data_IF_266342438286
#
_entry.id   IF_266342438286
#
_cell.length_a   1.000
_cell.length_b   1.000
_cell.length_c   1.000
_cell.angle_alpha   90.00
_cell.angle_beta   90.00
_cell.angle_gamma   90.00
#
_symmetry.space_group_name_H-M   'P 1'
#
loop_
_entity.id
_entity.type
_entity.pdbx_description
1 polymer ?
#
# COMPACT_ATOMS: atom_id res chain seq x y z
N UNK A 1 17.40 16.64 23.39
CA UNK A 1 16.07 16.43 23.45
C UNK A 1 16.24 14.76 23.69
N UNK A 2 15.89 13.93 22.33
CA UNK A 2 16.22 12.80 22.57
C UNK A 2 17.55 12.50 22.83
N UNK A 3 18.51 13.11 22.70
CA UNK A 3 19.72 12.51 23.37
C UNK A 3 20.30 12.75 24.82
N UNK A 4 19.44 13.90 24.86
CA UNK A 4 19.25 14.35 26.49
C UNK A 4 18.95 13.33 27.10
N UNK A 5 17.99 12.52 26.88
CA UNK A 5 16.89 11.37 27.22
C UNK A 5 17.24 9.52 26.90
N UNK A 6 18.78 9.95 26.67
CA UNK A 6 19.32 8.54 26.58
C UNK A 6 18.76 7.86 25.66
N UNK A 7 17.56 7.80 24.48
CA UNK A 7 17.51 7.14 23.54
C UNK A 7 17.99 7.53 21.95
N UNK A 8 19.44 6.83 21.61
CA UNK A 8 20.09 7.02 20.94
C UNK A 8 19.81 6.56 19.66
N UNK A 9 19.44 6.77 18.62
CA UNK A 9 19.14 6.30 17.29
C UNK A 9 20.44 6.03 16.11
N UNK A 10 21.00 5.50 15.39
CA UNK A 10 22.30 5.05 14.54
C UNK A 10 21.29 6.10 13.03
N UNK A 11 22.46 6.77 12.99
CA UNK A 11 22.22 7.60 12.08
C UNK A 11 22.01 6.83 10.52
N UNK A 12 20.98 7.01 9.79
CA UNK A 12 20.23 6.33 8.75
C UNK A 12 20.31 7.86 7.31
N UNK A 13 21.15 7.03 6.75
CA UNK A 13 21.58 8.36 5.40
C UNK A 13 19.89 8.37 4.44
N UNK A 14 19.97 9.30 4.19
CA UNK A 14 18.34 9.82 3.89
C UNK A 14 18.12 11.28 3.26
N UNK A 15 17.79 11.10 2.15
CA UNK A 15 17.37 12.08 1.35
C UNK A 15 15.88 12.97 1.62
N UNK A 16 16.00 14.58 1.37
CA UNK A 16 14.51 14.98 1.79
C UNK A 16 14.06 15.33 0.41
N UNK A 17 12.61 14.92 -0.14
CA UNK A 17 12.07 14.87 -1.07
C UNK A 17 11.18 16.36 -0.52
N UNK A 18 11.16 17.24 -1.71
CA UNK A 18 10.73 18.00 -1.85
C UNK A 18 9.06 17.95 -1.65
N UNK A 19 7.92 18.89 -1.08
CA UNK A 19 6.51 18.08 -1.11
C UNK A 19 6.10 18.07 -2.01
N UNK A 20 6.00 18.82 -3.08
CA UNK A 20 5.67 18.93 -4.42
C UNK A 20 6.10 17.30 -5.63
N UNK A 21 7.46 17.24 -5.01
CA UNK A 21 8.03 15.80 -5.63
C UNK A 21 7.88 14.28 -5.23
N UNK A 22 6.91 14.69 -3.92
CA UNK A 22 6.70 13.35 -2.99
C UNK A 22 5.62 12.66 -3.74
N UNK A 23 5.08 12.76 -4.68
CA UNK A 23 3.86 12.06 -5.17
C UNK A 23 4.90 11.35 -6.35
N UNK A 24 5.11 11.91 -6.91
CA UNK A 24 6.06 11.55 -8.45
C UNK A 24 7.35 10.46 -7.78
N UNK A 25 7.88 10.65 -6.56
CA UNK A 25 9.40 10.29 -6.25
C UNK A 25 8.46 9.13 -5.91
N UNK A 26 7.88 8.45 -5.09
CA UNK A 26 7.09 7.38 -4.25
C UNK A 26 5.90 6.44 -5.23
N UNK A 27 4.67 7.08 -5.27
CA UNK A 27 3.66 6.37 -5.64
C UNK A 27 3.81 5.61 -7.11
N UNK A 28 5.21 5.83 -7.71
CA UNK A 28 4.76 5.10 -9.16
C UNK A 28 5.16 3.91 -9.01
N UNK A 29 6.29 3.47 -8.23
CA UNK A 29 7.45 2.62 -7.96
C UNK A 29 6.92 1.91 -6.93
N UNK A 30 6.45 2.45 -5.70
CA UNK A 30 6.20 2.05 -4.25
C UNK A 30 4.96 1.56 -3.97
N UNK A 31 4.86 1.07 -2.92
CA UNK A 31 3.51 0.81 -2.57
C UNK A 31 3.40 1.67 -0.84
N UNK A 32 2.45 2.01 -0.31
CA UNK A 32 2.42 2.18 0.97
C UNK A 32 2.33 1.08 2.10
N UNK A 33 2.98 0.52 2.53
CA UNK A 33 2.89 -0.74 3.29
C UNK A 33 2.06 -0.73 4.48
N UNK A 34 2.25 0.57 5.14
CA UNK A 34 1.27 1.12 6.26
C UNK A 34 -0.26 1.11 5.75
N UNK A 35 -0.39 1.29 4.53
CA UNK A 35 -1.96 1.54 4.60
C UNK A 35 -3.03 0.88 4.98
N UNK A 36 -3.78 1.70 5.61
CA UNK A 36 -5.40 1.15 5.74
C UNK A 36 -5.95 -0.45 4.79
N UNK A 37 -6.33 0.31 3.78
CA UNK A 37 -6.67 -0.14 2.66
C UNK A 37 -5.85 -1.34 2.29
N UNK A 38 -4.46 -1.71 2.24
CA UNK A 38 -3.41 -2.58 2.10
C UNK A 38 -3.42 -3.59 3.37
N UNK A 39 -4.09 -3.51 4.28
CA UNK A 39 -4.62 -3.99 5.65
C UNK A 39 -3.54 -3.85 6.58
N UNK A 40 -2.65 -2.78 6.99
CA UNK A 40 -2.28 -1.88 7.69
C UNK A 40 -2.63 -1.54 9.02
N UNK A 41 -1.95 -2.08 9.94
CA UNK A 41 -3.07 -1.85 11.33
C UNK A 41 -2.48 -1.33 12.56
N UNK A 42 -2.94 -0.36 13.22
CA UNK A 42 -2.17 0.08 14.40
C UNK A 42 -2.10 -1.22 15.23
N UNK A 43 -1.15 -1.08 16.00
CA UNK A 43 -1.49 -2.55 17.35
C UNK A 43 -1.69 -2.49 18.68
N UNK A 44 -0.86 -0.91 18.91
CA UNK A 44 -0.63 -0.15 19.93
C UNK A 44 -0.11 1.36 20.05
N UNK A 45 -0.01 2.30 20.86
CA UNK A 45 -0.03 3.74 20.92
C UNK A 45 0.36 3.43 22.57
N UNK A 46 1.43 4.53 22.79
CA UNK A 46 1.35 5.74 23.88
C UNK A 46 0.49 6.16 24.34
N UNK A 47 -0.47 7.07 23.25
CA UNK A 47 -1.35 7.72 23.99
C UNK A 47 -2.24 8.32 22.87
N UNK A 48 -3.75 8.65 22.55
CA UNK A 48 -4.43 8.83 21.71
C UNK A 48 -5.33 10.11 21.98
N UNK A 49 -5.30 11.04 23.05
CA UNK A 49 -6.26 11.68 23.86
C UNK A 49 -6.99 12.46 23.09
N UNK A 50 -6.59 13.14 22.12
CA UNK A 50 -6.73 14.31 21.07
C UNK A 50 -7.09 13.93 19.61
N UNK A 51 -6.81 12.96 18.88
CA UNK A 51 -7.40 12.60 17.95
C UNK A 51 -6.55 10.74 18.07
N UNK A 52 -7.54 9.63 17.13
CA UNK A 52 -6.94 8.40 17.26
C UNK A 52 -5.65 8.30 15.97
N UNK A 53 -4.82 7.30 16.48
CA UNK A 53 -2.92 6.79 15.68
C UNK A 53 -3.79 5.81 14.61
N UNK A 54 -4.78 5.38 14.39
CA UNK A 54 -5.59 5.04 13.23
C UNK A 54 -5.73 5.49 12.05
N UNK A 55 -5.80 7.05 11.90
CA UNK A 55 -5.88 8.20 11.33
C UNK A 55 -4.87 8.47 10.38
N UNK A 56 -3.72 8.03 11.00
CA UNK A 56 -2.23 8.35 10.50
C UNK A 56 -2.57 6.97 8.65
N UNK A 57 -2.99 5.80 9.04
CA UNK A 57 -2.57 4.68 8.20
C UNK A 57 -3.79 5.56 6.92
N UNK A 58 -4.68 6.28 7.33
CA UNK A 58 -5.99 6.35 6.14
C UNK A 58 -5.53 6.80 4.60
N UNK A 59 -5.88 6.51 3.56
CA UNK A 59 -5.29 7.08 2.44
C UNK A 59 -5.57 7.98 1.61
N UNK A 60 -6.76 8.74 2.83
CA UNK A 60 -6.85 9.64 1.78
C UNK A 60 -5.97 11.29 2.30
N UNK A 61 -6.37 11.99 1.46
CA UNK A 61 -5.83 13.37 2.77
C UNK A 61 -6.31 13.14 3.66
N UNK A 62 -5.44 14.43 4.74
CA UNK A 62 -6.02 14.93 5.37
C UNK A 62 -7.28 15.93 5.19
N UNK A 63 -8.19 15.99 6.34
CA UNK A 63 -9.37 16.94 5.99
C UNK A 63 -9.55 17.77 7.42
N UNK A 64 -10.05 19.27 7.31
CA UNK A 64 -10.18 19.98 8.49
C UNK A 64 -11.52 20.34 8.65
N UNK A 65 -12.34 19.88 9.98
CA UNK A 65 -13.82 20.49 9.90
C UNK A 65 -13.77 21.67 11.17
N UNK A 66 -13.77 22.77 10.60
CA UNK A 66 -13.48 24.31 11.45
C UNK A 66 -14.69 24.14 12.65
N UNK A 67 -14.17 24.32 13.58
CA UNK A 67 -15.62 24.49 14.80
C UNK A 67 -16.17 23.21 15.26
N UNK A 68 -15.92 21.30 14.35
CA UNK A 68 -16.22 20.83 15.11
C UNK A 68 -15.26 20.32 16.75
N UNK A 69 -15.83 19.72 17.72
CA UNK A 69 -15.52 19.54 19.01
C UNK A 69 -15.80 18.24 19.01
N UNK A 70 -14.80 17.37 19.48
CA UNK A 70 -15.16 16.03 20.08
C UNK A 70 -14.89 16.33 22.08
N UNK A 71 -15.25 15.22 22.73
CA UNK A 71 -14.92 15.26 24.38
C UNK A 71 -14.17 15.88 24.87
N UNK A 72 -12.70 15.59 24.14
CA UNK A 72 -11.38 15.93 24.17
C UNK A 72 -10.49 16.48 23.91
N UNK A 73 -11.35 17.89 22.47
CA UNK A 73 -10.78 18.81 22.46
C UNK A 73 -11.89 19.17 20.95
N UNK A 74 -11.09 20.17 20.04
CA UNK A 74 -11.05 20.42 18.59
C UNK A 74 -10.77 18.66 17.92
N UNK A 75 -11.54 18.53 17.27
CA UNK A 75 -11.64 17.47 16.34
C UNK A 75 -10.91 17.51 14.80
N UNK A 76 -9.64 16.51 14.81
CA UNK A 76 -8.60 16.83 14.17
C UNK A 76 -8.58 14.82 13.50
N UNK A 77 -8.17 15.45 11.98
CA UNK A 77 -7.97 13.95 11.39
C UNK A 77 -6.78 13.49 10.92
N UNK A 78 -6.06 13.11 12.41
CA UNK A 78 -4.70 12.57 12.81
C UNK A 78 -5.01 11.75 14.31
N UNK A 79 -3.32 11.62 14.24
CA UNK A 79 -2.60 11.15 15.63
C UNK A 79 -2.22 12.54 16.70
N UNK A 80 -3.33 12.64 17.85
CA UNK A 80 -2.59 14.06 18.31
C UNK A 80 -2.86 13.08 20.33
N UNK A 81 -1.32 13.45 20.86
CA UNK A 81 -1.05 13.00 22.07
C UNK A 81 -1.46 13.98 23.28
N UNK A 82 -1.64 13.81 24.68
CA UNK A 82 -1.77 14.47 25.46
C UNK A 82 -0.34 15.45 26.01
N UNK A 83 -0.22 16.31 26.54
CA UNK A 83 0.69 17.60 26.47
C UNK A 83 1.43 17.34 27.54
N UNK A 84 3.04 17.48 27.49
CA UNK A 84 3.97 17.48 28.77
C UNK A 84 3.88 16.03 29.09
N UNK A 85 4.43 15.24 28.04
CA UNK A 85 5.00 14.06 27.88
C UNK A 85 5.85 13.94 28.62
N UNK A 86 6.27 12.75 29.70
CA UNK A 86 7.14 12.83 30.96
C UNK A 86 8.08 11.93 30.19
N UNK A 87 7.44 10.96 29.18
CA UNK A 87 8.63 10.05 28.64
C UNK A 87 9.18 10.92 27.32
N UNK A 88 10.56 10.14 26.87
CA UNK A 88 11.15 10.79 25.75
C UNK A 88 10.45 10.94 24.63
N UNK A 89 9.52 10.25 23.88
CA UNK A 89 8.52 10.92 22.81
C UNK A 89 7.22 9.79 23.02
N UNK A 90 6.35 10.01 22.31
CA UNK A 90 5.08 9.17 21.83
C UNK A 90 5.14 8.24 20.37
N UNK A 91 4.84 7.06 21.19
CA UNK A 91 5.05 6.13 19.79
C UNK A 91 3.72 5.74 19.46
N UNK A 92 3.63 4.70 18.16
CA UNK A 92 2.30 4.30 17.67
C UNK A 92 3.20 2.83 16.70
N UNK A 93 2.59 1.40 17.48
CA UNK A 93 3.56 0.26 16.28
C UNK A 93 2.07 -0.05 15.42
N UNK A 94 2.92 -0.04 14.40
CA UNK A 94 2.18 -0.37 13.10
C UNK A 94 2.61 -2.06 12.48
N UNK A 95 1.81 -2.96 12.51
CA UNK A 95 1.89 -4.19 11.37
C UNK A 95 1.65 -3.75 10.09
N UNK A 96 2.19 -4.00 8.99
CA UNK A 96 2.24 -3.99 7.93
C UNK A 96 1.20 -4.18 7.09
N UNK A 97 0.62 -3.89 6.17
CA UNK A 97 -0.70 -4.52 5.38
C UNK A 97 0.23 -5.65 4.23
N UNK A 98 1.14 -6.14 4.32
CA UNK A 98 1.92 -7.29 3.58
C UNK A 98 2.15 -7.89 4.22
N UNK A 99 2.85 -9.43 3.92
CA UNK A 99 3.33 -10.37 4.73
C UNK A 99 4.99 -9.80 5.51
N UNK A 100 5.47 -9.40 4.48
CA UNK A 100 6.77 -8.34 4.71
C UNK A 100 7.26 -7.37 3.53
N UNK A 101 7.92 -6.49 4.21
CA UNK A 101 8.58 -5.77 2.91
C UNK A 101 10.06 -4.47 3.41
N UNK A 102 10.31 -4.64 2.10
CA UNK A 102 11.88 -3.54 2.51
C UNK A 102 11.08 -2.36 2.06
N UNK A 103 11.78 -1.09 2.87
CA UNK A 103 11.51 0.06 2.91
C UNK A 103 12.63 1.20 1.89
N UNK A 104 12.05 2.01 0.96
CA UNK A 104 12.43 3.25 0.58
C UNK A 104 12.75 4.38 0.76
N UNK A 105 11.67 4.61 1.71
CA UNK A 105 11.47 5.71 1.63
C UNK A 105 10.24 6.53 2.97
N UNK A 106 9.86 7.37 3.37
CA UNK A 106 9.12 7.71 4.59
C UNK A 106 8.36 9.03 4.08
N UNK A 107 6.84 8.90 4.25
CA UNK A 107 6.16 10.46 4.68
C UNK A 107 5.94 10.78 5.83
N UNK A 108 5.72 11.76 6.15
CA UNK A 108 4.79 12.09 7.66
C UNK A 108 3.94 13.51 7.16
N UNK A 109 2.88 13.88 7.34
CA UNK A 109 2.07 14.82 6.69
C UNK A 109 1.61 15.35 8.65
N UNK A 110 1.65 16.47 8.42
CA UNK A 110 1.37 17.34 9.77
C UNK A 110 0.03 18.16 9.85
N UNK A 111 -0.49 18.11 8.24
CA UNK A 111 -1.77 19.33 7.90
C UNK A 111 -2.31 19.53 8.82
N UNK A 112 -3.16 20.77 9.43
CA UNK A 112 -3.75 21.30 10.21
C UNK A 112 -2.96 21.10 11.16
N UNK A 113 -1.88 20.81 11.63
CA UNK A 113 -1.55 21.09 13.26
C UNK A 113 -0.46 22.25 12.72
N UNK A 114 -0.85 23.31 13.47
CA UNK A 114 0.27 24.57 13.37
C UNK A 114 0.34 25.02 14.95
N UNK A 115 1.52 24.92 15.45
CA UNK A 115 1.51 25.29 17.04
C UNK A 115 1.63 24.19 17.83
N UNK A 116 1.02 22.59 17.22
CA UNK A 116 0.84 21.60 17.69
C UNK A 116 1.54 20.37 17.20
N UNK A 117 2.14 20.70 16.10
CA UNK A 117 2.01 19.51 15.47
C UNK A 117 3.57 18.98 16.08
N UNK A 118 4.20 17.28 15.48
CA UNK A 118 5.39 16.55 15.86
C UNK A 118 6.52 17.75 15.67
N UNK A 119 7.47 17.52 16.73
CA UNK A 119 8.48 18.51 16.10
C UNK A 119 10.00 17.90 15.93
N UNK A 120 9.85 16.79 16.34
CA UNK A 120 10.79 15.30 15.62
C UNK A 120 10.00 14.36 15.61
N UNK A 121 10.45 13.05 14.55
CA UNK A 121 10.41 12.11 14.24
C UNK A 121 11.21 11.03 14.26
N UNK A 122 11.00 9.90 14.13
CA UNK A 122 11.91 8.93 13.89
C UNK A 122 11.21 7.87 13.53
N UNK A 123 11.33 6.75 12.56
CA UNK A 123 11.08 5.54 12.54
C UNK A 123 11.83 4.46 13.00
N UNK A 124 11.20 3.18 13.26
CA UNK A 124 12.25 1.92 13.36
C UNK A 124 11.14 0.86 12.84
N UNK A 125 11.84 -0.60 12.37
CA UNK A 125 11.50 -1.14 11.88
C UNK A 125 11.92 -2.97 12.79
N UNK A 126 11.06 -3.74 12.73
CA UNK A 126 10.76 -5.09 13.17
C UNK A 126 10.49 -5.94 12.34
N UNK A 127 11.29 -6.93 11.78
CA UNK A 127 10.97 -8.44 11.65
C UNK A 127 10.56 -9.44 12.42
N UNK A 128 9.35 -9.80 12.70
CA UNK A 128 8.95 -11.09 13.58
C UNK A 128 8.91 -12.08 13.08
N UNK A 129 9.83 -12.95 13.44
CA UNK A 129 10.35 -14.55 12.95
C UNK A 129 8.63 -15.23 12.99
N UNK A 130 8.28 -15.30 14.30
CA UNK A 130 6.69 -15.68 15.11
C UNK A 130 5.60 -15.29 14.46
N UNK A 131 5.33 -13.89 14.34
CA UNK A 131 4.42 -13.70 13.76
C UNK A 131 3.85 -12.95 14.92
N UNK A 132 3.84 -13.08 16.17
CA UNK A 132 3.15 -12.42 17.75
C UNK A 132 3.48 -11.18 17.81
N UNK A 133 2.11 -10.30 17.31
CA UNK A 133 2.15 -8.90 18.05
C UNK A 133 2.21 -8.96 19.13
N UNK A 134 2.23 -9.51 20.23
CA UNK A 134 2.45 -9.21 21.54
C UNK A 134 3.73 -9.71 22.29
N UNK A 135 4.33 -10.18 21.59
CA UNK A 135 5.66 -9.99 21.57
C UNK A 135 6.17 -9.17 20.99
N UNK A 136 6.27 -8.27 19.59
CA UNK A 136 6.14 -6.88 19.39
C UNK A 136 6.09 -5.72 20.56
N UNK A 137 4.24 -5.81 20.69
CA UNK A 137 4.16 -4.58 21.85
C UNK A 137 4.84 -4.51 23.05
N UNK A 138 5.24 -5.99 23.31
CA UNK A 138 6.14 -5.68 24.83
C UNK A 138 7.36 -4.86 25.30
N UNK A 139 7.75 -4.39 23.70
CA UNK A 139 9.12 -3.44 23.83
C UNK A 139 8.44 -1.97 23.13
N UNK A 140 7.40 -1.81 22.90
CA UNK A 140 6.97 -0.56 22.16
C UNK A 140 6.89 0.59 22.84
N UNK A 141 7.61 0.95 24.35
CA UNK A 141 7.86 1.95 24.73
C UNK A 141 9.65 1.83 24.87
N UNK A 142 10.39 1.09 24.40
CA UNK A 142 11.96 0.92 24.89
C UNK A 142 12.48 0.29 23.28
N UNK A 143 13.76 0.40 23.72
CA UNK A 143 14.77 0.26 22.32
C UNK A 143 14.73 -1.21 21.55
N UNK A 144 14.44 -2.56 23.07
CA UNK A 144 14.01 -3.69 22.51
C UNK A 144 14.42 -4.22 21.33
N UNK A 145 14.48 -4.48 20.02
CA UNK A 145 14.85 -5.08 19.27
C UNK A 145 14.61 -3.97 17.51
N UNK A 146 13.98 -2.91 18.48
CA UNK A 146 13.70 -1.96 17.18
C UNK A 146 14.87 -1.48 16.54
N UNK A 147 15.04 -1.95 14.89
CA UNK A 147 16.37 -1.51 14.12
C UNK A 147 16.10 0.01 13.13
N UNK A 148 16.42 0.93 13.30
CA UNK A 148 16.52 2.17 12.63
C UNK A 148 15.97 2.47 11.38
N UNK A 149 15.27 2.88 10.72
CA UNK A 149 14.39 2.92 9.67
C UNK A 149 15.25 4.42 8.92
N UNK A 150 14.72 5.41 9.66
CA UNK A 150 15.13 6.69 9.63
C UNK A 150 15.49 7.03 11.50
N UNK A 151 16.48 7.98 11.25
CA UNK A 151 17.09 8.73 12.55
C UNK A 151 15.79 9.87 12.79
N UNK A 152 16.44 10.62 13.71
CA UNK A 152 15.67 11.78 14.04
C UNK A 152 15.72 12.83 13.25
N UNK A 153 14.40 13.58 13.06
CA UNK A 153 13.84 14.68 11.35
C UNK A 153 12.96 15.15 12.23
N UNK A 154 13.46 17.04 11.86
CA UNK A 154 12.46 17.69 12.69
C UNK A 154 11.61 17.83 11.51
N UNK A 155 10.26 18.21 12.04
CA UNK A 155 8.89 18.61 11.36
C UNK A 155 8.62 20.16 11.79
N UNK A 156 8.01 20.52 10.99
CA UNK A 156 7.37 21.67 11.10
C UNK A 156 5.88 21.63 10.99
N UNK A 157 4.98 23.06 10.98
CA UNK A 157 3.57 23.14 11.07
C UNK A 157 3.23 22.63 9.82
N UNK A 158 2.16 22.23 9.93
CA UNK A 158 0.97 21.55 8.36
C UNK A 158 1.35 21.61 7.05
N UNK A 159 2.51 20.83 7.25
CA UNK A 159 3.12 20.59 6.06
C UNK A 159 3.62 19.17 5.53
N UNK A 160 3.92 18.51 4.30
CA UNK A 160 3.88 17.29 4.32
C UNK A 160 5.38 16.80 4.07
N UNK A 161 6.17 16.69 4.98
CA UNK A 161 7.73 16.10 4.57
C UNK A 161 7.83 14.59 3.69
N UNK A 162 9.04 14.23 3.52
CA UNK A 162 9.31 13.28 3.17
C UNK A 162 10.90 12.77 2.68
N UNK A 163 11.04 11.49 3.58
CA UNK A 163 12.71 11.01 2.86
C UNK A 163 12.93 9.89 2.23
N UNK A 164 13.68 9.69 1.32
CA UNK A 164 13.75 8.65 0.35
C UNK A 164 15.17 8.39 1.15
N UNK A 165 15.77 6.80 1.68
CA UNK A 165 16.68 6.37 2.17
C UNK A 165 17.54 6.62 0.69
N UNK A 166 18.77 6.38 1.01
CA UNK A 166 19.98 6.78 -0.16
C UNK A 166 19.87 5.60 -0.37
N UNK A 167 20.22 4.55 0.78
CA UNK A 167 19.97 2.85 0.23
C UNK A 167 18.67 2.25 0.98
N UNK A 168 17.53 1.83 -0.07
CA UNK A 168 16.39 1.25 0.51
C UNK A 168 16.82 -0.25 1.53
N UNK A 169 16.31 -0.44 2.50
CA UNK A 169 16.38 -1.37 3.11
C UNK A 169 16.69 -2.88 2.12
N UNK A 170 17.79 -3.41 2.99
CA UNK A 170 17.95 -4.79 2.82
C UNK A 170 17.44 -6.07 3.44
N UNK A 171 17.26 -5.08 5.04
CA UNK A 171 16.14 -5.89 5.79
C UNK A 171 14.97 -5.99 5.56
N UNK A 172 13.71 -6.91 5.77
CA UNK A 172 12.58 -7.00 5.86
C UNK A 172 11.78 -6.46 7.11
N UNK A 173 10.82 -5.97 6.89
CA UNK A 173 10.51 -5.80 8.51
C UNK A 173 8.48 -6.09 7.94
N UNK A 174 7.71 -6.38 9.41
CA UNK A 174 6.56 -6.87 9.36
C UNK A 174 5.83 -5.69 10.22
N UNK A 175 6.39 -5.12 10.56
CA UNK A 175 5.64 -4.19 12.04
C UNK A 175 7.13 -2.99 11.78
N UNK A 176 6.65 -1.73 12.02
CA UNK A 176 7.48 -0.36 12.34
C UNK A 176 6.70 0.29 13.23
N UNK A 177 7.64 1.16 14.15
CA UNK A 177 7.11 2.18 14.93
C UNK A 177 7.19 3.33 14.58
N UNK A 178 6.53 3.96 14.73
CA UNK A 178 6.88 5.90 14.74
C UNK A 178 7.15 6.74 16.02
N UNK A 179 7.93 7.04 16.09
CA UNK A 179 8.35 7.52 17.40
C UNK A 179 7.83 9.54 17.22
N UNK A 180 6.93 9.95 18.12
CA UNK A 180 7.02 11.54 18.22
C UNK A 180 7.63 12.07 19.46
N UNK A 181 8.60 13.20 18.83
CA UNK A 181 9.23 13.84 20.09
C UNK A 181 8.74 15.25 20.59
N UNK A 182 8.77 15.57 21.59
CA UNK A 182 8.14 14.62 22.98
C UNK A 182 6.53 14.07 22.54
N UNK A 183 5.64 14.71 22.11
CA UNK A 183 4.37 14.89 21.90
C UNK A 183 4.06 15.83 21.16
N UNK A 184 2.86 15.57 20.30
CA UNK A 184 2.18 16.79 19.33
C UNK A 184 1.29 15.99 18.28
N UNK A 185 1.10 16.39 17.20
CA UNK A 185 0.25 15.77 16.13
C UNK A 185 0.95 15.41 14.94
N UNK A 186 0.09 14.67 14.27
CA UNK A 186 0.71 14.09 12.81
C UNK A 186 -0.46 13.43 12.07
N UNK A 187 -0.93 14.08 10.80
CA UNK A 187 -2.38 13.94 10.24
C UNK A 187 -1.78 12.64 9.39
N UNK A 188 -1.09 12.11 9.13
CA UNK A 188 -0.53 10.80 7.97
C UNK A 188 0.89 10.63 8.47
N UNK A 189 1.08 9.16 8.00
CA UNK A 189 2.54 8.54 7.91
C UNK A 189 2.47 7.22 6.84
N UNK A 190 3.18 7.34 5.80
CA UNK A 190 3.53 6.46 4.69
C UNK A 190 4.64 5.95 4.79
N UNK A 191 4.83 4.56 4.81
CA UNK A 191 6.06 3.66 4.70
C UNK A 191 6.05 3.15 3.39
N UNK A 192 7.15 3.73 2.60
CA UNK A 192 7.12 3.61 0.73
C UNK A 192 7.95 2.08 0.53
N UNK A 193 7.72 1.34 -0.09
CA UNK A 193 8.70 0.08 0.00
C UNK A 193 7.88 -0.75 -1.01
N UNK A 194 8.13 -1.87 -0.74
CA UNK A 194 8.47 -3.07 -1.74
C UNK A 194 7.53 -4.41 -0.83
N UNK A 195 6.53 -5.11 -1.32
CA UNK A 195 6.02 -6.00 -0.85
C UNK A 195 6.71 -7.14 -0.47
N UNK A 196 7.73 -7.83 0.44
CA UNK A 196 8.52 -9.18 0.01
C UNK A 196 7.50 -10.16 0.38
N UNK A 197 6.86 -10.84 -0.65
CA UNK A 197 6.09 -12.30 -0.63
C UNK A 197 6.67 -13.22 0.55
N UNK A 198 5.87 -13.70 1.66
CA UNK A 198 5.91 -15.11 2.18
C UNK A 198 4.93 -15.91 1.78
N UNK A 199 5.56 -17.22 0.83
CA UNK A 199 4.63 -17.84 0.17
C UNK A 199 4.62 -19.28 1.05
N UNK A 200 3.35 -19.51 0.76
CA UNK A 200 3.23 -21.38 1.62
C UNK A 200 4.17 -21.94 1.70
N UNK A 201 4.57 -22.64 2.45
CA UNK A 201 5.48 -23.45 2.33
C UNK A 201 5.48 -24.80 1.18
N UNK A 202 4.11 -25.14 1.36
CA UNK A 202 3.41 -26.19 0.11
C UNK A 202 3.42 -25.36 -1.13
N UNK A 203 4.49 -25.97 -2.27
CA UNK A 203 4.00 -25.22 -3.71
C UNK A 203 3.03 -25.39 -4.16
N UNK A 204 2.06 -26.56 -3.85
CA UNK A 204 0.51 -26.46 -4.50
C UNK A 204 -0.55 -25.99 -3.98
N UNK A 205 -0.20 -24.82 -3.09
CA UNK A 205 -1.35 -24.42 -2.15
C UNK A 205 -1.47 -23.33 -3.79
N UNK A 206 -2.95 -22.95 -3.65
CA UNK A 206 -3.64 -22.17 -4.49
C UNK A 206 -4.21 -21.03 -3.80
N UNK A 207 -3.31 -19.59 -4.18
CA UNK A 207 -3.37 -18.61 -3.58
C UNK A 207 -3.77 -17.26 -4.72
N UNK A 208 -3.91 -15.92 -4.30
CA UNK A 208 -3.69 -14.89 -4.94
C UNK A 208 -2.59 -14.66 -5.62
N UNK A 209 -2.17 -14.99 -6.69
CA UNK A 209 -0.61 -14.45 -7.19
C UNK A 209 -0.66 -12.88 -7.83
N UNK A 210 -1.76 -12.55 -7.94
CA UNK A 210 -1.65 -11.27 -8.21
C UNK A 210 -1.73 -10.12 -6.62
N UNK A 211 -2.46 -10.58 -5.82
CA UNK A 211 -2.57 -9.71 -4.51
C UNK A 211 -1.40 -8.55 -4.04
N UNK A 212 -1.62 -7.59 -3.64
CA UNK A 212 -0.04 -6.51 -3.36
C UNK A 212 0.47 -7.19 -2.34
N UNK A 213 0.03 -7.72 -1.16
CA UNK A 213 0.31 -8.89 0.21
C UNK A 213 1.11 -9.72 -0.64
N UNK A 214 1.11 -10.14 -2.03
CA UNK A 214 1.36 -11.25 -2.35
C UNK A 214 2.34 -11.07 -3.47
N UNK A 215 3.08 -9.59 -3.43
CA UNK A 215 3.80 -9.26 -4.47
C UNK A 215 3.52 -8.95 -5.77
N UNK A 216 2.27 -9.05 -5.95
CA UNK A 216 1.16 -8.04 -7.11
C UNK A 216 1.53 -6.63 -7.47
N UNK A 217 1.71 -6.49 -8.77
CA UNK A 217 1.84 -5.08 -9.00
C UNK A 217 1.42 -4.86 -10.49
N UNK A 218 0.23 -3.82 -9.88
CA UNK A 218 -0.10 -3.32 -11.47
C UNK A 218 0.73 -2.12 -11.82
N UNK A 219 1.20 -2.61 -13.43
CA UNK A 219 2.22 -1.77 -14.34
C UNK A 219 2.04 -1.17 -15.05
N UNK A 220 0.97 -1.16 -15.89
CA UNK A 220 0.65 -0.05 -16.65
C UNK A 220 -1.06 -0.54 -16.43
N UNK A 221 -1.68 0.90 -17.51
CA UNK A 221 -2.65 0.79 -17.93
C UNK A 221 -3.37 1.98 -19.18
N UNK A 222 -4.26 1.97 -19.48
CA UNK A 222 -4.88 2.70 -20.66
C UNK A 222 -5.14 3.99 -19.88
N UNK A 223 -5.90 4.12 -19.30
CA UNK A 223 -6.74 5.19 -18.50
C UNK A 223 -6.88 5.42 -17.20
N UNK A 224 -6.54 6.28 -16.30
CA UNK A 224 -7.44 5.84 -15.06
C UNK A 224 -8.20 7.73 -14.89
N UNK A 225 -9.61 7.52 -14.38
CA UNK A 225 -10.35 8.41 -14.92
C UNK A 225 -10.71 8.58 -12.99
N UNK A 226 -10.91 7.42 -12.36
CA UNK A 226 -11.27 7.66 -10.90
C UNK A 226 -10.99 6.18 -10.36
N UNK A 227 -10.02 6.63 -9.11
CA UNK A 227 -9.25 5.51 -8.83
C UNK A 227 -7.98 5.35 -9.25
N UNK A 228 -6.96 4.15 -8.84
CA UNK A 228 -5.79 3.60 -9.57
C UNK A 228 -6.20 1.94 -9.92
N UNK A 229 -5.05 1.87 -10.97
CA UNK A 229 -5.01 0.24 -10.94
C UNK A 229 -4.54 -0.41 -9.87
N UNK A 230 -3.97 -0.07 -9.30
CA UNK A 230 -3.30 -0.41 -7.65
C UNK A 230 -4.38 -1.18 -7.10
N UNK A 231 -5.55 -0.21 -7.28
CA UNK A 231 -6.42 -1.22 -6.67
C UNK A 231 -7.21 -2.25 -6.92
N UNK A 232 -7.23 -2.65 -7.92
CA UNK A 232 -7.26 -4.09 -8.79
C UNK A 232 -6.55 -5.06 -7.78
N UNK A 233 -5.61 -4.81 -6.82
CA UNK A 233 -5.11 -6.15 -6.27
C UNK A 233 -4.92 -5.53 -4.50
N UNK A 234 -5.53 -4.92 -4.18
CA UNK A 234 -5.87 -4.24 -2.45
C UNK A 234 -6.80 -5.61 -2.37
N UNK A 235 -6.68 -6.14 -0.81
CA UNK A 235 -7.70 -6.68 0.23
C UNK A 235 -9.30 -6.41 -0.19
N UNK A 236 -9.93 -7.23 0.08
CA UNK A 236 -11.33 -7.40 0.55
C UNK A 236 -12.20 -7.08 -1.15
N UNK A 237 -13.30 -6.16 -1.04
CA UNK A 237 -14.37 -5.58 -1.83
C UNK A 237 -14.26 -4.11 -1.90
N UNK A 238 -13.42 -3.56 -1.36
CA UNK A 238 -13.34 -2.17 -0.81
C UNK A 238 -15.03 -1.56 -0.23
N UNK A 239 -15.06 -0.13 -0.26
CA UNK A 239 -16.17 0.49 0.16
C UNK A 239 -17.45 1.24 -0.03
N UNK A 240 -16.66 1.84 -1.44
CA UNK A 240 -17.52 2.43 -3.06
C UNK A 240 -16.77 2.27 -4.00
N UNK A 241 -17.33 3.16 -4.72
CA UNK A 241 -16.25 3.18 -6.29
C UNK A 241 -14.79 3.77 -5.96
N UNK A 242 -14.64 4.17 -5.46
CA UNK A 242 -13.36 5.49 -5.49
C UNK A 242 -12.01 4.57 -4.76
N UNK A 243 -12.39 3.33 -3.97
CA UNK A 243 -11.22 2.00 -3.71
C UNK A 243 -11.11 1.11 -5.32
N UNK A 244 -11.76 1.54 -6.20
CA UNK A 244 -11.46 0.61 -7.47
C UNK A 244 -10.50 1.37 -9.02
N UNK A 245 -11.20 0.92 -10.00
CA UNK A 245 -10.13 0.91 -11.37
C UNK A 245 -11.27 1.71 -12.24
N UNK A 246 -11.20 2.74 -12.57
CA UNK A 246 -12.32 3.64 -13.46
C UNK A 246 -11.87 4.24 -14.50
N UNK A 247 -12.14 3.68 -15.59
CA UNK A 247 -11.80 4.64 -16.87
C UNK A 247 -12.92 5.38 -17.36
N UNK A 248 -12.84 6.50 -18.42
CA UNK A 248 -13.69 7.62 -19.07
C UNK A 248 -14.47 6.92 -19.75
N UNK A 249 -15.46 6.88 -20.41
CA UNK A 249 -16.69 6.67 -20.82
C UNK A 249 -16.23 6.99 -22.22
N UNK A 250 -16.25 5.84 -22.99
CA UNK A 250 -15.63 5.68 -24.46
C UNK A 250 -17.29 6.11 -25.55
N UNK A 251 -16.36 6.52 -26.88
CA UNK A 251 -17.71 6.61 -27.87
C UNK A 251 -17.08 5.66 -29.25
N UNK A 252 -15.89 5.35 -29.62
CA UNK A 252 -14.96 4.58 -30.42
C UNK A 252 -15.70 3.13 -30.57
N UNK A 253 -15.43 2.77 -31.74
CA UNK A 253 -15.96 1.48 -32.28
C UNK A 253 -14.84 0.79 -31.65
N UNK A 254 -15.02 -0.11 -31.04
CA UNK A 254 -14.05 -1.33 -30.88
C UNK A 254 -13.26 -1.23 -29.43
N UNK A 255 -13.39 0.43 -28.91
CA UNK A 255 -12.51 1.09 -27.49
C UNK A 255 -12.39 -0.52 -26.45
N UNK A 256 -11.60 -0.43 -26.16
CA UNK A 256 -11.14 -1.47 -25.17
C UNK A 256 -10.60 -0.36 -24.02
N UNK A 257 -10.32 -0.27 -22.65
CA UNK A 257 -9.38 -0.32 -21.67
C UNK A 257 -8.64 -1.21 -21.17
N UNK A 258 -7.48 -0.91 -20.35
CA UNK A 258 -6.88 -2.36 -19.94
C UNK A 258 -5.73 -1.99 -18.64
N UNK A 259 -5.44 -3.19 -17.97
CA UNK A 259 -4.52 -3.18 -16.81
C UNK A 259 -3.34 -4.13 -16.95
N UNK A 260 -2.22 -3.59 -17.04
CA UNK A 260 -1.08 -4.80 -17.02
C UNK A 260 -0.99 -4.83 -15.14
N UNK A 261 -0.41 -6.49 -14.94
CA UNK A 261 -0.33 -6.89 -13.31
C UNK A 261 0.90 -7.54 -13.69
N UNK A 262 2.00 -7.59 -13.14
CA UNK A 262 2.99 -8.28 -12.83
C UNK A 262 2.75 -8.71 -11.23
N UNK A 263 2.72 -10.81 -11.69
CA UNK A 263 2.43 -11.37 -10.69
C UNK A 263 3.53 -11.54 -9.35
N UNK A 264 3.35 -11.92 -8.38
CA UNK A 264 4.39 -11.47 -7.02
C UNK A 264 5.03 -12.80 -7.24
N UNK A 265 4.90 -14.02 -8.24
CA UNK A 265 5.72 -14.77 -8.25
C UNK A 265 4.91 -15.85 -9.80
N UNK A 266 5.88 -16.01 -10.66
CA UNK A 266 5.93 -16.95 -11.54
C UNK A 266 4.50 -18.03 -11.45
N UNK A 267 3.84 -18.34 -11.86
CA UNK A 267 2.52 -19.31 -11.40
C UNK A 267 2.08 -19.37 -12.33
N UNK A 268 1.38 -20.72 -12.28
CA UNK A 268 -0.03 -21.72 -13.13
C UNK A 268 -0.92 -20.80 -12.47
N UNK A 269 -1.97 -20.15 -13.20
CA UNK A 269 -3.04 -19.92 -12.37
C UNK A 269 -4.22 -20.84 -12.98
N UNK A 270 -5.44 -20.84 -12.41
CA UNK A 270 -6.35 -21.85 -12.40
C UNK A 270 -7.64 -20.92 -12.69
N UNK A 271 -7.76 -19.83 -11.95
CA UNK A 271 -8.93 -19.37 -12.57
C UNK A 271 -8.73 -17.39 -11.62
N UNK A 272 -9.41 -16.92 -12.48
CA UNK A 272 -9.80 -15.60 -11.77
C UNK A 272 -10.93 -15.22 -11.51
N UNK A 273 -10.87 -14.13 -10.38
CA UNK A 273 -12.19 -13.31 -10.34
C UNK A 273 -11.84 -11.79 -10.30
N UNK A 274 -12.82 -11.71 -11.32
CA UNK A 274 -13.00 -10.10 -11.62
C UNK A 274 -14.02 -9.65 -11.21
N UNK A 275 -13.89 -8.37 -9.87
CA UNK A 275 -14.95 -8.12 -8.61
C UNK A 275 -15.76 -7.08 -8.99
N UNK A 276 -16.96 -7.06 -9.83
CA UNK A 276 -17.11 -5.08 -9.97
C UNK A 276 -18.09 -4.57 -9.10
N UNK A 277 -17.95 -4.63 -7.72
CA UNK A 277 -18.43 -4.58 -6.31
C UNK A 277 -18.38 -3.00 -6.56
N UNK A 278 -19.64 -2.15 -5.98
CA UNK A 278 -20.50 -1.02 -6.21
C UNK A 278 -20.35 -0.26 -7.25
N UNK A 279 -19.54 -0.72 -8.53
CA UNK A 279 -19.73 -0.33 -9.75
C UNK A 279 -21.12 -0.99 -10.50
N UNK A 280 -22.73 -0.21 -10.22
CA UNK A 280 -23.72 -0.69 -10.63
C UNK A 280 -24.05 -0.01 -11.86
N UNK A 281 -23.78 0.85 -12.16
CA UNK A 281 -24.15 1.68 -13.48
C UNK A 281 -23.15 2.14 -14.52
N UNK A 282 -21.79 1.40 -14.06
CA UNK A 282 -20.71 2.13 -15.01
C UNK A 282 -19.78 1.29 -14.91
N UNK A 283 -19.88 -0.57 -14.44
CA UNK A 283 -19.67 -1.82 -14.53
C UNK A 283 -19.22 -2.26 -16.34
N UNK A 284 -18.00 -2.55 -16.71
CA UNK A 284 -18.20 -3.19 -18.08
C UNK A 284 -18.37 -3.72 -18.59
N UNK A 285 -19.35 -3.81 -20.08
CA UNK A 285 -19.94 -4.74 -20.72
C UNK A 285 -19.51 -6.19 -20.93
N UNK A 286 -18.45 -6.47 -20.80
CA UNK A 286 -17.57 -7.64 -20.80
C UNK A 286 -15.95 -7.40 -20.19
N UNK A 287 -15.54 -8.33 -20.11
CA UNK A 287 -14.45 -8.61 -19.50
C UNK A 287 -13.26 -9.59 -20.53
N UNK A 288 -12.28 -9.84 -20.26
CA UNK A 288 -11.71 -10.70 -21.51
C UNK A 288 -9.94 -10.29 -20.34
N UNK A 289 -9.62 -11.71 -20.61
CA UNK A 289 -7.97 -11.51 -20.02
C UNK A 289 -7.34 -12.16 -20.43
N UNK A 290 -6.16 -11.88 -20.91
CA UNK A 290 -4.44 -12.26 -21.17
C UNK A 290 -3.56 -12.27 -20.13
N UNK A 291 -2.78 -13.73 -20.72
CA UNK A 291 -1.31 -14.19 -19.23
C UNK A 291 -0.30 -14.02 -20.62
N UNK A 292 1.07 -14.10 -20.09
CA UNK A 292 2.04 -13.82 -20.96
C UNK A 292 3.44 -14.36 -19.77
N UNK A 293 3.96 -15.18 -20.20
CA UNK A 293 5.29 -15.39 -19.36
C UNK A 293 6.82 -15.05 -20.30
N UNK A 294 6.56 -13.64 -19.37
CA UNK A 294 7.53 -12.78 -19.68
C UNK A 294 9.34 -12.85 -19.50
N UNK A 295 9.53 -13.28 -20.61
CA UNK A 295 11.52 -13.56 -20.26
C UNK A 295 12.38 -12.74 -20.90
N UNK A 296 11.59 -11.95 -21.08
CA UNK A 296 12.69 -10.83 -22.04
C UNK A 296 13.00 -9.72 -21.46
N UNK A 297 14.12 -9.95 -20.88
CA UNK A 297 14.92 -8.41 -21.10
C UNK A 297 16.63 -8.20 -20.55
N UNK A 298 17.67 -8.58 -21.46
CA UNK A 298 18.71 -7.92 -21.07
C UNK A 298 18.48 -6.68 -20.13
N UNK A 299 17.77 -6.01 -19.53
CA UNK A 299 17.59 -5.74 -18.28
C UNK A 299 16.23 -5.60 -17.74
N UNK A 300 16.76 -6.50 -16.46
CA UNK A 300 15.93 -7.34 -15.68
C UNK A 300 14.47 -5.92 -15.05
N UNK A 301 14.19 -4.84 -15.44
CA UNK A 301 13.34 -4.49 -14.99
C UNK A 301 12.54 -3.89 -16.23
N UNK A 302 12.88 -4.30 -17.33
CA UNK A 302 11.73 -3.92 -18.22
C UNK A 302 10.35 -4.47 -18.43
N UNK A 303 9.03 -4.07 -17.98
CA UNK A 303 7.97 -4.45 -17.72
C UNK A 303 7.09 -4.61 -19.64
N UNK A 304 6.27 -5.64 -19.88
CA UNK A 304 6.21 -5.90 -21.70
C UNK A 304 5.09 -4.50 -21.95
N UNK A 305 4.85 -4.46 -23.15
CA UNK A 305 4.21 -3.34 -23.81
C UNK A 305 2.99 -3.86 -24.06
N UNK A 306 1.89 -3.25 -24.12
CA UNK A 306 0.33 -3.80 -23.92
C UNK A 306 0.44 -4.02 -25.19
N UNK A 307 0.82 -4.41 -26.34
CA UNK A 307 0.88 -4.95 -27.83
C UNK A 307 1.68 -5.97 -28.34
N UNK A 308 2.64 -5.97 -27.48
CA UNK A 308 3.85 -7.34 -27.27
C UNK A 308 2.77 -8.66 -27.72
N UNK A 309 3.23 -9.08 -28.73
CA UNK A 309 2.62 -10.33 -29.61
C UNK A 309 2.32 -11.62 -28.73
N UNK A 310 3.25 -11.75 -27.48
CA UNK A 310 3.38 -13.26 -26.38
C UNK A 310 1.70 -12.97 -25.94
N UNK A 311 1.04 -11.77 -25.58
CA UNK A 311 -0.11 -12.09 -25.09
C UNK A 311 -0.97 -13.08 -25.35
N UNK A 312 -1.57 -13.83 -24.80
CA UNK A 312 -2.71 -15.41 -25.08
C UNK A 312 -3.60 -15.14 -23.98
N UNK A 313 -4.75 -15.11 -25.21
CA UNK A 313 -5.80 -14.44 -24.79
C UNK A 313 -6.33 -16.14 -23.41
N UNK A 314 -6.61 -16.01 -22.13
CA UNK A 314 -6.58 -16.98 -21.49
C UNK A 314 -8.40 -16.88 -20.67
N UNK A 315 -9.11 -15.84 -20.91
CA UNK A 315 -10.30 -15.74 -20.62
C UNK A 315 -11.15 -15.29 -22.05
N UNK A 316 -11.77 -15.82 -22.73
CA UNK A 316 -12.70 -14.97 -23.85
C UNK A 316 -13.42 -13.50 -23.34
N UNK A 317 -13.74 -12.71 -23.97
CA UNK A 317 -14.84 -11.83 -23.74
C UNK A 317 -16.39 -12.34 -23.02
N UNK A 318 -16.69 -11.96 -21.68
CA UNK A 318 -16.98 -12.60 -21.12
C UNK A 318 -18.08 -11.52 -20.56
N UNK A 319 -19.66 -11.71 -20.51
CA UNK A 319 -20.30 -10.51 -19.61
C UNK A 319 -20.32 -10.62 -18.52
N UNK A 320 -20.30 -8.93 -18.19
CA UNK A 320 -20.19 -8.48 -16.24
C UNK A 320 -21.41 -8.32 -16.28
N UNK A 321 -21.80 -8.19 -14.79
CA UNK A 321 -22.73 -7.43 -13.96
C UNK A 321 -22.51 -6.53 -13.31
N UNK A 322 -23.56 -6.13 -12.52
CA UNK A 322 -23.31 -4.93 -11.75
C UNK A 322 -23.01 -5.46 -10.47
N UNK A 323 -22.07 -4.93 -9.77
CA UNK A 323 -21.71 -5.09 -7.62
C UNK A 323 -21.49 -6.62 -7.89
N UNK A 324 -20.83 -7.56 -8.53
CA UNK A 324 -20.92 -8.72 -8.07
C UNK A 324 -19.05 -9.50 -8.96
N UNK A 325 -19.09 -10.67 -7.82
CA UNK A 325 -17.81 -11.47 -8.60
C UNK A 325 -17.70 -12.40 -9.50
N UNK A 326 -17.08 -12.36 -10.85
CA UNK A 326 -16.85 -13.03 -11.66
C UNK A 326 -15.81 -13.54 -11.85
N UNK A 327 -16.79 -15.04 -11.02
CA UNK A 327 -15.28 -16.57 -11.17
C UNK A 327 -15.26 -16.81 -13.06
N UNK A 328 -14.04 -16.99 -13.48
CA UNK A 328 -13.41 -17.47 -14.62
C UNK A 328 -12.24 -18.36 -15.16
N UNK A 329 -12.77 -19.29 -15.38
CA UNK A 329 -11.62 -20.48 -15.34
C UNK A 329 -10.58 -19.97 -16.72
N UNK A 330 -9.25 -20.17 -16.34
CA UNK A 330 -8.22 -20.15 -17.18
C UNK A 330 -8.27 -21.13 -18.09
N UNK A 331 -7.56 -20.64 -19.14
CA UNK A 331 -7.99 -22.19 -20.44
C UNK A 331 -6.61 -22.59 -20.76
N UNK A 332 -5.40 -22.05 -19.70
CA UNK A 332 -3.99 -22.12 -20.17
C UNK A 332 -3.12 -22.64 -18.82
N UNK A 333 -3.49 -23.81 -17.71
CA UNK A 333 -3.57 -23.82 -16.49
C UNK A 333 -2.40 -23.96 -16.60
N UNK A 334 -1.61 -25.12 -17.58
CA UNK A 334 -0.78 -25.92 -17.50
C UNK A 334 0.51 -24.88 -17.43
N UNK A 335 0.49 -23.88 -18.02
CA UNK A 335 1.51 -22.90 -18.65
C UNK A 335 2.22 -22.16 -17.31
N UNK A 336 3.04 -21.61 -16.82
CA UNK A 336 3.08 -20.75 -16.06
C UNK A 336 3.62 -19.48 -16.56
N UNK A 337 2.82 -18.24 -15.96
CA UNK A 337 2.62 -16.86 -16.32
C UNK A 337 3.68 -15.97 -15.61
N UNK A 338 4.03 -15.09 -15.81
CA UNK A 338 4.53 -13.91 -15.08
C UNK A 338 3.52 -12.41 -14.63
N UNK A 339 2.79 -12.08 -16.00
CA UNK A 339 1.91 -10.95 -16.36
C UNK A 339 0.30 -11.73 -16.54
N UNK A 340 -0.46 -10.66 -16.46
CA UNK A 340 -1.83 -10.65 -16.75
C UNK A 340 -2.08 -9.47 -17.20
N UNK A 341 -3.04 -9.29 -17.96
CA UNK A 341 -3.93 -8.33 -18.32
C UNK A 341 -4.90 -7.94 -18.67
N UNK A 342 -5.84 -7.85 -17.83
CA UNK A 342 -7.30 -7.19 -17.92
C UNK A 342 -7.90 -6.46 -18.35
N UNK A 343 -8.67 -7.03 -19.53
CA UNK A 343 -9.33 -5.97 -20.95
C UNK A 343 -10.76 -5.51 -20.33
N UNK A 344 -11.01 -4.32 -20.39
CA UNK A 344 -12.85 -4.26 -19.86
C UNK A 344 -13.06 -3.56 -21.44
N UNK A 345 -14.29 -3.91 -22.11
CA UNK A 345 -15.38 -3.91 -23.16
C UNK A 345 -16.45 -3.56 -22.65
N UNK A 346 -16.52 -2.07 -22.95
CA UNK A 346 -15.83 -0.69 -24.22
C UNK A 346 -14.86 -0.33 -22.73
N UNK A 347 -15.38 0.34 -21.58
CA UNK A 347 -14.58 0.78 -20.45
C UNK A 347 -15.65 0.63 -19.58
N UNK A 348 -15.25 0.87 -18.31
CA UNK A 348 -15.68 1.16 -17.00
C UNK A 348 -14.94 1.06 -15.65
N UNK A 349 -15.71 0.71 -14.41
CA UNK A 349 -14.83 0.53 -13.39
C UNK A 349 -15.38 -1.30 -13.10
N UNK A 350 -13.67 -1.74 -12.47
CA UNK A 350 -13.59 -2.61 -11.74
C UNK A 350 -12.97 -2.86 -10.09
N UNK A 351 -13.58 -3.30 -9.07
CA UNK A 351 -13.04 -3.24 -8.18
C UNK A 351 -11.56 -4.17 -7.79
N UNK A 352 -11.80 -5.35 -8.18
CA UNK A 352 -10.81 -6.58 -7.80
C UNK A 352 -10.75 -7.13 -8.92
N UNK A 353 -9.10 -7.63 -9.13
CA UNK A 353 -8.81 -8.79 -10.29
C UNK A 353 -7.90 -9.86 -8.97
N UNK A 354 -8.40 -10.48 -8.74
CA UNK A 354 -7.54 -12.04 -8.34
C UNK A 354 -7.35 -13.07 -8.84
N UNK A 355 -6.02 -13.71 -9.38
CA UNK A 355 -5.46 -14.32 -10.08
C UNK A 355 -4.80 -15.69 -9.09
N UNK A 356 -5.83 -16.66 -8.85
CA UNK A 356 -5.60 -17.90 -8.15
C UNK A 356 -5.16 -18.93 -8.97
N UNK A 357 -3.73 -19.31 -8.31
CA UNK A 357 -2.92 -20.37 -8.84
C UNK A 357 -1.66 -21.20 -7.83
N UNK A 358 -1.09 -21.88 -8.42
CA UNK A 358 0.39 -22.38 -7.54
C UNK A 358 1.12 -21.65 -8.39
N UNK A 359 2.48 -21.51 -7.49
CA UNK A 359 3.93 -21.16 -8.03
C UNK A 359 4.38 -21.85 -8.79
N UNK A 360 5.23 -21.72 -9.95
CA UNK A 360 5.51 -22.19 -10.28
C UNK A 360 7.27 -22.31 -10.15
N UNK A 361 7.21 -23.41 -9.33
CA UNK A 361 8.76 -23.81 -8.43
C UNK A 361 9.78 -24.16 -9.57
#
# INVERSE_FOLDING_TARGET
MAEDLGYQLQHVAATVVAAEDIDSTFRSNYIDLISATLGGKVLGFSDEWFAEASNLLTPTPPIRQPGKMVYTGAWYDGWETRRHNQNPFDWVVIRLGVASGTVAGIEVDTAFFSGNHAPFISVEGYFSETGDDNEVLSWAGTKGRWEPILGIRECGPSHRFAWRLDTPTTARYTHVRLNMYPDGGIARFRLFGHAVPVFPANADAVFDLAAAQNGGVAVACSDQHFGTKDNLLLPGRGKDMGDGWETKRSRGKGHVDWAIIRLGAPGRVQRFIVDTAHFRGNFPQQVRLQAMEWKDSDDNNKEPPADAPAWEDVVEPTKTGPDQEHELACKAQDKPFTHVKLIVIPDGGVKRLRVFGTRAV
#
